data_IF_043582211176
#
_entry.id   IF_043582211176
#
_cell.length_a   1.000
_cell.length_b   1.000
_cell.length_c   1.000
_cell.angle_alpha   90.00
_cell.angle_beta   90.00
_cell.angle_gamma   90.00
#
_symmetry.space_group_name_H-M   'P 1'
#
loop_
_entity.id
_entity.type
_entity.pdbx_description
1 polymer ?
#
# COMPACT_ATOMS: atom_id res chain seq x y z
N UNK A 1 15.68 10.78 4.33
CA UNK A 1 14.11 10.54 3.97
C UNK A 1 13.06 10.06 3.10
N UNK A 2 12.63 9.12 2.97
CA UNK A 2 11.67 8.51 1.87
C UNK A 2 10.73 8.25 2.18
N UNK A 3 9.57 8.33 1.55
CA UNK A 3 8.17 8.10 1.57
C UNK A 3 7.68 6.81 0.58
N UNK A 4 7.09 5.77 1.11
CA UNK A 4 6.55 5.08 0.35
C UNK A 4 4.79 5.53 -0.09
N UNK A 5 4.44 5.83 -1.33
CA UNK A 5 3.19 6.66 -1.78
C UNK A 5 2.43 5.23 -2.45
N UNK A 6 1.33 5.07 -1.84
CA UNK A 6 0.69 3.42 -2.42
C UNK A 6 -1.14 4.13 -2.67
N UNK A 7 -1.46 3.50 -3.43
CA UNK A 7 -3.20 3.95 -4.32
C UNK A 7 -3.89 2.89 -4.51
N UNK A 8 -4.90 2.74 -4.57
CA UNK A 8 -6.16 1.56 -4.66
C UNK A 8 -6.18 0.22 -4.29
N UNK A 9 -5.81 0.05 -3.51
CA UNK A 9 -5.61 -1.32 -3.09
C UNK A 9 -6.76 -1.68 -3.12
N UNK A 10 -7.31 -1.35 -2.89
CA UNK A 10 -9.47 -1.97 -2.77
C UNK A 10 -9.54 -2.97 -2.26
N UNK A 11 -9.43 -3.39 -0.88
CA UNK A 11 -9.57 -4.51 0.25
C UNK A 11 -8.40 -5.62 -0.17
N UNK A 12 -7.43 -5.45 -1.15
CA UNK A 12 -6.67 -6.44 -1.60
C UNK A 12 -5.74 -6.73 -0.69
N UNK A 13 -5.29 -6.75 0.48
CA UNK A 13 -4.87 -7.11 1.40
C UNK A 13 -3.33 -8.42 1.29
N UNK A 14 -3.45 -9.46 0.42
CA UNK A 14 -2.64 -9.44 0.05
C UNK A 14 -1.52 -9.16 -0.92
N UNK A 15 -2.09 -8.03 -2.24
CA UNK A 15 -1.33 -7.27 -3.09
C UNK A 15 -0.52 -6.06 -2.33
N UNK A 16 -1.27 -5.73 -1.20
CA UNK A 16 -1.17 -4.86 0.25
C UNK A 16 0.51 -5.15 0.95
N UNK A 17 0.41 -6.47 1.23
CA UNK A 17 1.28 -7.30 2.34
C UNK A 17 2.74 -7.75 1.32
N UNK A 18 2.50 -7.69 -0.06
CA UNK A 18 3.36 -7.94 -1.30
C UNK A 18 3.99 -6.89 -1.30
N UNK A 19 3.69 -6.01 -1.75
CA UNK A 19 4.37 -4.17 -1.50
C UNK A 19 4.92 -3.92 -0.44
N UNK A 20 4.70 -3.95 0.25
CA UNK A 20 5.21 -3.43 1.82
C UNK A 20 6.69 -4.35 2.48
N UNK A 21 6.01 -5.72 1.67
CA UNK A 21 7.30 -6.36 1.80
C UNK A 21 8.66 -6.64 0.88
N UNK A 22 8.08 -5.41 -0.23
CA UNK A 22 9.06 -5.40 -1.38
C UNK A 22 9.73 -4.64 -1.15
N UNK A 23 9.35 -3.65 -0.31
CA UNK A 23 9.67 -2.02 -0.29
C UNK A 23 10.68 -1.91 0.70
N UNK A 24 11.98 -1.48 0.80
CA UNK A 24 12.47 -0.90 1.63
C UNK A 24 13.11 -0.03 1.99
N UNK A 25 13.79 0.57 3.30
CA UNK A 25 14.36 1.79 3.72
C UNK A 25 13.22 2.88 3.22
N UNK A 26 11.84 2.94 4.05
CA UNK A 26 11.08 3.92 3.93
C UNK A 26 10.97 4.80 5.28
N UNK A 27 10.63 5.52 5.52
CA UNK A 27 9.94 5.81 7.40
C UNK A 27 8.73 6.10 7.05
N UNK A 28 8.12 7.03 6.19
CA UNK A 28 6.74 6.57 6.07
C UNK A 28 6.01 6.31 5.09
N UNK A 29 4.40 5.37 5.15
CA UNK A 29 3.55 5.44 3.86
C UNK A 29 2.30 6.69 3.88
N UNK A 30 2.19 6.90 2.69
CA UNK A 30 1.23 7.88 2.27
C UNK A 30 0.11 6.82 1.51
N UNK A 31 -0.97 6.89 1.59
CA UNK A 31 -1.75 6.13 0.76
C UNK A 31 -2.73 7.37 0.11
N UNK A 32 -3.06 7.31 -0.85
CA UNK A 32 -4.04 8.44 -1.72
C UNK A 32 -5.22 7.54 -1.94
N UNK A 33 -5.53 6.56 -1.26
CA UNK A 33 -7.39 6.61 -1.33
C UNK A 33 -7.51 5.12 -1.88
N UNK A 34 -9.08 4.96 -1.96
CA UNK A 34 -9.25 3.51 -2.56
C UNK A 34 -8.73 2.35 -1.64
N UNK A 35 -9.03 2.49 -0.80
CA UNK A 35 -8.27 1.34 0.21
C UNK A 35 -9.56 -0.03 0.53
N UNK A 36 -10.70 0.74 0.22
CA UNK A 36 -11.74 -0.43 0.45
C UNK A 36 -12.67 -0.53 -0.91
N UNK A 37 -13.41 -1.76 -1.12
CA UNK A 37 -14.09 -1.80 -1.86
C UNK A 37 -13.67 -2.43 -2.93
N UNK A 38 -14.45 -3.29 -4.04
CA UNK A 38 -14.45 -4.06 -5.18
C UNK A 38 -13.35 -5.77 -4.36
N UNK A 39 -13.08 -5.99 -3.43
CA UNK A 39 -11.40 -7.10 -3.10
C UNK A 39 -12.96 -7.82 -2.38
N UNK A 40 -11.86 -8.86 -2.21
CA UNK A 40 -12.15 -10.18 -1.38
C UNK A 40 -11.66 -9.70 0.45
#
# INVERSE_FOLDING_TARGET
MRILVISDIHANANALETVLEAADNYSEVWCLGDLVGYGP
#
